data_IF_208202048520
#
_entry.id   IF_208202048520
#
_cell.length_a   1.000
_cell.length_b   1.000
_cell.length_c   1.000
_cell.angle_alpha   90.00
_cell.angle_beta   90.00
_cell.angle_gamma   90.00
#
_symmetry.space_group_name_H-M   'P 1'
#
loop_
_entity.id
_entity.type
_entity.pdbx_description
1 polymer ?
#
# COMPACT_ATOMS: atom_id res chain seq x y z
N UNK A 1 -15.49 -12.11 -4.81
CA UNK A 1 -15.13 -11.05 -4.12
C UNK A 1 -14.06 -10.01 -5.33
N UNK A 2 -14.46 -9.05 -5.37
CA UNK A 2 -13.10 -8.12 -6.26
C UNK A 2 -12.71 -7.16 -5.11
N UNK A 3 -11.21 -8.06 -4.87
CA UNK A 3 -10.15 -7.22 -4.29
C UNK A 3 -10.03 -5.67 -4.81
N UNK A 4 -10.25 -4.36 -4.63
CA UNK A 4 -9.59 -3.59 -5.39
C UNK A 4 -9.07 -2.47 -4.30
N UNK A 5 -8.11 -1.75 -4.89
CA UNK A 5 -7.65 -0.76 -4.06
C UNK A 5 -7.42 0.33 -5.11
N UNK A 6 -8.10 1.55 -4.32
CA UNK A 6 -8.18 3.06 -4.96
C UNK A 6 -7.27 3.72 -4.42
N UNK A 7 -6.31 4.38 -5.73
CA UNK A 7 -5.50 5.55 -5.55
C UNK A 7 -6.57 6.71 -5.69
N UNK A 8 -5.83 8.01 -4.48
CA UNK A 8 -6.51 9.04 -5.17
C UNK A 8 -5.25 9.97 -4.66
N UNK A 9 -5.59 10.97 -5.67
CA UNK A 9 -4.54 12.38 -6.15
C UNK A 9 -5.32 13.37 -6.04
N UNK A 10 -4.64 14.25 -4.94
CA UNK A 10 -5.28 15.54 -5.01
C UNK A 10 -4.47 16.50 -5.66
N UNK A 11 -4.58 17.67 -6.77
CA UNK A 11 -3.84 18.72 -6.54
C UNK A 11 -3.80 19.74 -5.64
N UNK A 12 -2.24 20.07 -5.61
CA UNK A 12 -1.79 20.99 -3.89
C UNK A 12 -0.78 22.12 -4.45
N UNK A 13 -0.81 23.44 -4.17
CA UNK A 13 0.19 24.02 -4.94
C UNK A 13 1.55 23.66 -5.04
N UNK A 14 2.14 22.78 -4.58
CA UNK A 14 3.59 22.21 -4.93
C UNK A 14 3.25 21.15 -6.00
N UNK A 15 2.50 20.74 -6.45
CA UNK A 15 2.15 19.37 -7.12
C UNK A 15 1.21 18.35 -6.66
N UNK A 16 1.21 16.97 -6.60
CA UNK A 16 -0.07 16.31 -5.93
C UNK A 16 0.18 15.56 -4.94
N UNK A 17 -0.31 15.36 -4.27
CA UNK A 17 -0.53 14.61 -2.93
C UNK A 17 -1.34 12.60 -3.58
N UNK A 18 -0.85 12.17 -3.03
CA UNK A 18 -1.29 10.63 -3.47
C UNK A 18 -1.51 9.66 -2.09
N UNK A 19 -2.49 8.82 -2.53
CA UNK A 19 -2.71 7.75 -1.36
C UNK A 19 -3.71 7.23 -2.09
N UNK A 20 -3.81 5.74 -0.77
CA UNK A 20 -4.21 4.53 -0.94
C UNK A 20 -5.81 4.57 -0.07
N UNK A 21 -7.06 4.68 -0.64
CA UNK A 21 -8.31 5.03 0.20
C UNK A 21 -8.32 3.75 1.67
N UNK A 22 -8.32 2.09 0.53
CA UNK A 22 -8.01 0.83 1.70
C UNK A 22 -6.64 1.11 2.41
N UNK A 23 -5.76 1.41 2.38
CA UNK A 23 -4.63 0.73 2.61
C UNK A 23 -3.77 1.80 3.27
N UNK A 24 -3.87 2.22 4.79
CA UNK A 24 -3.29 3.48 5.76
C UNK A 24 -1.91 3.06 5.91
N UNK A 25 -1.20 4.36 5.67
CA UNK A 25 0.08 4.41 5.68
C UNK A 25 0.73 4.72 3.82
N UNK A 26 0.23 3.99 3.21
CA UNK A 26 0.59 4.17 1.60
C UNK A 26 -0.11 5.64 0.98
N UNK A 27 1.04 6.68 1.07
CA UNK A 27 0.82 8.31 0.80
C UNK A 27 1.78 8.38 -0.02
N UNK A 28 2.08 9.02 -0.90
CA UNK A 28 2.93 10.37 -1.34
C UNK A 28 2.81 11.45 -1.51
N UNK A 29 4.03 11.91 -2.27
CA UNK A 29 4.08 13.30 -3.01
C UNK A 29 4.60 13.40 -4.44
N UNK A 30 4.21 14.36 -5.61
CA UNK A 30 5.07 14.03 -6.55
C UNK A 30 5.01 15.72 -7.30
N UNK A 31 5.38 16.49 -8.07
CA UNK A 31 5.52 17.46 -8.82
C UNK A 31 4.69 17.38 -9.80
N UNK A 32 4.10 16.51 -10.60
CA UNK A 32 3.65 15.93 -11.59
C UNK A 32 2.60 14.77 -10.83
N UNK A 33 1.78 14.52 -11.52
CA UNK A 33 0.53 13.23 -11.27
C UNK A 33 1.55 11.68 -12.03
N UNK A 34 2.06 12.23 -13.12
CA UNK A 34 2.49 10.95 -13.56
C UNK A 34 3.85 10.40 -12.22
N UNK A 35 4.29 11.70 -11.41
CA UNK A 35 5.25 11.32 -10.67
C UNK A 35 4.80 11.10 -9.16
N UNK A 36 3.64 11.26 -9.54
CA UNK A 36 2.80 11.43 -8.03
C UNK A 36 2.68 9.52 -8.24
N UNK A 37 2.13 8.77 -9.31
CA UNK A 37 1.45 7.57 -9.26
C UNK A 37 2.94 6.95 -9.27
N UNK A 38 3.56 7.10 -9.98
CA UNK A 38 5.06 6.11 -9.21
C UNK A 38 5.10 6.05 -8.23
N UNK A 39 5.15 6.83 -7.21
CA UNK A 39 5.90 7.25 -5.83
C UNK A 39 4.80 6.67 -5.14
N UNK A 40 3.32 6.52 -5.39
CA UNK A 40 2.55 5.82 -4.78
C UNK A 40 2.57 3.99 -4.94
N UNK A 41 3.07 3.63 -6.11
CA UNK A 41 3.74 2.11 -6.56
C UNK A 41 4.63 2.06 -5.34
N UNK A 42 5.56 2.88 -5.44
CA UNK A 42 6.99 2.61 -4.06
C UNK A 42 6.50 2.31 -2.85
N UNK A 43 5.34 3.00 -2.36
CA UNK A 43 4.92 3.31 -0.91
C UNK A 43 3.96 2.73 -0.85
N UNK A 44 2.82 1.93 -1.75
CA UNK A 44 2.14 0.59 -1.55
C UNK A 44 3.53 -0.79 -1.35
N UNK A 45 3.97 -0.62 -2.09
CA UNK A 45 5.14 -2.05 -1.92
C UNK A 45 6.01 -1.63 -0.43
N UNK A 46 6.28 -0.59 0.29
CA UNK A 46 7.06 -0.22 1.15
C UNK A 46 6.26 -0.88 2.36
N UNK A 47 5.14 -0.16 2.15
CA UNK A 47 3.98 -0.37 3.25
C UNK A 47 3.83 -1.80 3.62
N UNK A 48 3.17 -2.97 2.26
CA UNK A 48 3.11 -4.12 2.61
C UNK A 48 4.50 -4.60 3.20
N UNK A 49 5.55 -4.41 2.41
CA UNK A 49 6.46 -5.11 3.45
C UNK A 49 6.88 -4.80 5.01
N UNK A 50 6.67 -3.65 5.07
CA UNK A 50 6.80 -3.25 6.46
C UNK A 50 5.54 -4.02 7.43
N UNK A 51 4.75 -4.42 6.69
CA UNK A 51 3.45 -4.47 7.61
C UNK A 51 4.15 -6.28 7.21
N UNK A 52 4.57 -6.79 6.72
CA UNK A 52 4.79 -8.05 6.71
C UNK A 52 6.08 -8.57 7.53
N UNK A 53 6.75 -7.48 7.57
CA UNK A 53 8.21 -7.83 8.61
C UNK A 53 7.70 -7.36 10.01
N UNK A 54 6.78 -6.37 10.13
CA UNK A 54 6.15 -6.89 11.69
C UNK A 54 5.40 -7.31 12.38
N UNK A 55 4.55 -8.26 11.22
CA UNK A 55 3.97 -9.51 11.15
C UNK A 55 5.01 -10.75 11.83
N UNK A 56 5.95 -10.99 10.99
CA UNK A 56 6.86 -11.76 11.12
C UNK A 56 7.86 -11.73 12.49
N UNK A 57 7.88 -10.13 12.76
CA UNK A 57 8.58 -10.42 14.22
C UNK A 57 7.52 -10.64 15.53
N UNK A 58 6.66 -10.51 15.29
CA UNK A 58 5.44 -10.62 16.51
C UNK A 58 5.13 -12.10 16.78
N UNK A 59 5.09 -12.60 15.41
CA UNK A 59 5.21 -14.46 15.55
C UNK A 59 6.34 -15.36 15.27
N UNK A 60 7.01 -14.62 15.38
CA UNK A 60 8.35 -15.31 15.32
C UNK A 60 8.45 -16.97 16.78
N UNK A 61 8.39 -16.10 17.38
CA UNK A 61 7.92 -17.31 18.65
C UNK A 61 6.80 -17.90 19.00
N UNK A 62 6.05 -17.97 18.06
CA UNK A 62 4.85 -18.53 18.21
C UNK A 62 4.39 -19.72 17.66
N UNK A 63 3.47 -20.08 17.77
CA UNK A 63 3.18 -22.02 17.00
C UNK A 63 1.77 -21.18 15.83
N UNK A 64 2.19 -21.36 14.91
CA UNK A 64 1.55 -20.70 14.02
C UNK A 64 1.07 -21.33 12.45
N UNK A 65 0.29 -21.51 11.85
CA UNK A 65 0.14 -22.27 11.07
C UNK A 65 -0.32 -20.64 9.81
N UNK A 66 0.94 -20.76 8.86
CA UNK A 66 0.47 -20.36 7.43
C UNK A 66 -0.05 -20.14 6.51
N UNK A 67 -1.06 -19.73 5.51
CA UNK A 67 -1.43 -19.62 4.38
C UNK A 67 -1.19 -19.26 3.62
N UNK A 68 -1.24 -19.39 1.87
CA UNK A 68 -1.39 -18.00 1.26
C UNK A 68 -2.54 -18.20 1.08
N UNK A 69 -3.43 -16.40 0.81
CA UNK A 69 -4.42 -16.67 -0.08
C UNK A 69 -4.48 -15.69 -1.32
N UNK A 70 -5.23 -16.01 -2.20
CA UNK A 70 -5.62 -15.51 -3.25
C UNK A 70 -6.80 -14.88 -3.88
N UNK A 71 -7.39 -13.69 -3.46
CA UNK A 71 -8.55 -13.10 -4.24
C UNK A 71 -8.45 -12.79 -5.05
N UNK A 72 -9.67 -13.18 -5.96
CA UNK A 72 -9.84 -12.72 -6.96
C UNK A 72 -10.76 -12.06 -7.36
N UNK A 73 -11.09 -11.51 -8.45
CA UNK A 73 -12.49 -11.01 -8.60
C UNK A 73 -13.29 -12.14 -9.20
N UNK A 74 -14.77 -12.10 -8.70
CA UNK A 74 -15.59 -13.28 -9.38
C UNK A 74 -16.53 -13.00 -10.79
#
# INVERSE_FOLDING_TARGET
>A
MNLKLTKVFQKVPEGYIGFVEELPGANTQGETLDQARRNLEEAIVLVLEANRTLSEEQLKDEDVIREPISLSAA
#
